data_IF_530255167561
#
_entry.id   IF_530255167561
#
_cell.length_a   1.000
_cell.length_b   1.000
_cell.length_c   1.000
_cell.angle_alpha   90.00
_cell.angle_beta   90.00
_cell.angle_gamma   90.00
#
_symmetry.space_group_name_H-M   'P 1'
#
loop_
_entity.id
_entity.type
_entity.pdbx_description
1 polymer ?
#
# COMPACT_ATOMS: atom_id res chain seq x y z
N UNK A 1 46.51 -12.06 -51.24
CA UNK A 1 46.45 -10.58 -51.06
C UNK A 1 44.55 -10.90 -50.41
N UNK A 2 44.28 -10.23 -49.56
CA UNK A 2 43.28 -9.74 -48.66
C UNK A 2 42.42 -8.52 -49.61
N UNK A 3 41.06 -8.73 -50.06
CA UNK A 3 40.53 -7.65 -50.42
C UNK A 3 40.28 -7.35 -48.91
N UNK A 4 40.71 -5.73 -48.96
CA UNK A 4 40.10 -4.68 -48.24
C UNK A 4 38.85 -3.83 -48.63
N UNK A 5 37.44 -4.31 -48.65
CA UNK A 5 36.26 -3.81 -48.52
C UNK A 5 35.82 -2.73 -47.54
N UNK A 6 36.27 -1.70 -48.10
CA UNK A 6 35.91 -0.70 -47.38
C UNK A 6 34.10 -0.68 -46.86
N UNK A 7 33.91 -0.02 -45.96
CA UNK A 7 32.24 0.35 -45.60
C UNK A 7 32.16 1.42 -46.74
N UNK A 8 30.53 1.28 -46.99
CA UNK A 8 29.83 1.79 -48.21
C UNK A 8 29.32 2.86 -46.99
N UNK A 9 29.07 4.42 -48.02
CA UNK A 9 28.64 5.58 -47.05
C UNK A 9 27.13 5.94 -46.69
N UNK A 10 26.33 4.81 -47.79
CA UNK A 10 24.87 4.02 -47.71
C UNK A 10 24.55 3.11 -46.41
N UNK A 11 26.19 2.35 -45.93
CA UNK A 11 25.94 1.36 -44.90
C UNK A 11 25.67 2.08 -43.68
N UNK A 12 26.81 2.89 -43.25
CA UNK A 12 26.93 4.22 -42.35
C UNK A 12 25.63 4.97 -42.47
N UNK A 13 25.15 4.99 -43.22
CA UNK A 13 23.85 5.89 -42.58
C UNK A 13 22.94 4.83 -42.30
N UNK A 14 22.54 3.99 -43.26
CA UNK A 14 21.82 3.22 -42.59
C UNK A 14 22.23 2.65 -40.92
N UNK A 15 23.47 2.24 -40.76
CA UNK A 15 23.39 1.83 -39.56
C UNK A 15 23.42 3.29 -38.32
N UNK A 16 23.32 4.43 -38.19
CA UNK A 16 23.37 5.33 -37.31
C UNK A 16 22.03 5.49 -37.77
N UNK A 17 21.28 5.49 -38.56
CA UNK A 17 19.76 5.49 -38.45
C UNK A 17 18.70 4.59 -37.38
N UNK A 18 19.75 3.30 -37.66
CA UNK A 18 19.12 2.48 -36.72
C UNK A 18 19.56 2.17 -35.20
N UNK A 19 20.53 2.86 -35.19
CA UNK A 19 21.35 3.18 -34.01
C UNK A 19 20.23 4.66 -33.24
N UNK A 20 20.02 5.50 -34.09
CA UNK A 20 19.23 6.75 -33.22
C UNK A 20 17.76 6.16 -32.67
N UNK A 21 17.02 5.37 -34.16
CA UNK A 21 15.95 4.47 -33.47
C UNK A 21 16.35 3.63 -32.43
N UNK A 22 16.97 3.30 -32.28
CA UNK A 22 17.52 1.79 -30.99
C UNK A 22 17.41 2.63 -29.62
N UNK A 23 18.54 4.17 -30.27
CA UNK A 23 18.38 4.88 -28.48
C UNK A 23 17.07 5.60 -28.46
N UNK A 24 16.16 5.54 -28.98
CA UNK A 24 15.08 6.36 -29.03
C UNK A 24 14.33 5.28 -27.87
N UNK A 25 14.08 4.60 -28.48
CA UNK A 25 13.12 3.41 -27.56
C UNK A 25 13.67 2.70 -27.12
N UNK A 26 14.74 2.61 -26.06
CA UNK A 26 15.64 2.55 -24.83
C UNK A 26 15.13 3.46 -24.00
N UNK A 27 15.44 4.85 -24.56
CA UNK A 27 15.14 5.79 -23.36
C UNK A 27 13.35 5.83 -23.16
N UNK A 28 12.32 5.61 -24.09
CA UNK A 28 11.16 5.54 -23.32
C UNK A 28 11.02 4.22 -22.75
N UNK A 29 11.59 3.08 -22.48
CA UNK A 29 11.24 1.82 -21.68
C UNK A 29 11.99 2.53 -20.56
N UNK A 30 13.18 3.16 -20.48
CA UNK A 30 13.76 3.53 -19.22
C UNK A 30 13.02 4.73 -18.54
N UNK A 31 12.43 5.69 -19.48
CA UNK A 31 11.65 6.21 -18.66
C UNK A 31 9.78 5.99 -17.56
N UNK A 32 9.25 5.35 -18.72
CA UNK A 32 8.24 3.91 -17.89
C UNK A 32 8.54 3.43 -16.97
N UNK A 33 9.22 2.28 -17.05
CA UNK A 33 10.03 1.70 -16.20
C UNK A 33 10.15 2.33 -14.52
N UNK A 34 10.99 3.33 -14.93
CA UNK A 34 11.03 4.56 -13.55
C UNK A 34 9.32 4.78 -13.25
N UNK A 35 8.80 5.29 -13.68
CA UNK A 35 7.60 5.84 -13.60
C UNK A 35 6.59 4.21 -12.60
N UNK A 36 7.10 3.39 -12.78
CA UNK A 36 6.10 2.35 -12.69
C UNK A 36 6.63 1.55 -11.42
N UNK A 37 7.84 2.30 -11.64
CA UNK A 37 8.62 1.88 -9.95
C UNK A 37 8.05 2.95 -8.87
N UNK A 38 8.31 4.04 -9.33
CA UNK A 38 7.41 4.88 -8.24
C UNK A 38 6.19 4.78 -7.89
N UNK A 39 5.21 4.55 -8.90
CA UNK A 39 3.68 4.19 -8.67
C UNK A 39 4.17 3.02 -7.68
N UNK A 40 4.65 2.01 -8.00
CA UNK A 40 4.80 0.54 -7.09
C UNK A 40 5.23 0.86 -5.65
N UNK A 41 6.35 2.20 -5.50
CA UNK A 41 6.55 2.19 -4.30
C UNK A 41 5.84 3.02 -3.39
N UNK A 42 5.08 3.79 -4.02
CA UNK A 42 3.78 4.71 -3.51
C UNK A 42 2.74 3.46 -2.52
N UNK A 43 2.14 2.77 -3.54
CA UNK A 43 1.23 1.78 -3.48
C UNK A 43 1.71 0.67 -2.27
N UNK A 44 3.05 0.36 -2.28
CA UNK A 44 3.52 -0.20 -1.18
C UNK A 44 3.87 0.19 0.13
N UNK A 45 3.67 1.26 0.17
CA UNK A 45 3.24 2.44 1.54
C UNK A 45 2.18 2.85 1.94
N UNK A 46 1.49 2.92 0.87
CA UNK A 46 -0.13 2.92 1.33
C UNK A 46 -0.56 1.60 1.92
N UNK A 47 0.11 0.22 1.06
CA UNK A 47 -0.11 -0.65 2.33
C UNK A 47 0.51 -1.33 3.56
N UNK A 48 1.64 -0.66 3.52
CA UNK A 48 2.13 -1.10 5.33
C UNK A 48 1.31 0.10 5.91
N UNK A 49 0.92 1.69 5.78
CA UNK A 49 -0.02 2.33 6.52
C UNK A 49 -1.21 1.74 6.25
N UNK A 50 -1.87 1.14 5.98
CA UNK A 50 -3.34 1.01 5.81
C UNK A 50 -3.10 -0.30 6.95
N UNK A 51 -2.46 -1.48 6.61
CA UNK A 51 -1.70 -2.14 7.32
C UNK A 51 -1.60 -1.51 9.53
N UNK A 52 -1.32 -0.72 9.44
CA UNK A 52 -0.68 -0.40 10.53
C UNK A 52 -2.42 0.68 10.98
N UNK A 53 -3.03 0.86 10.47
CA UNK A 53 -4.46 1.51 10.63
C UNK A 53 -5.12 0.29 11.21
N UNK A 54 -5.20 -1.10 10.44
CA UNK A 54 -6.03 -1.95 11.00
C UNK A 54 -5.44 -2.64 12.17
N UNK A 55 -4.03 -2.53 12.61
CA UNK A 55 -3.23 -3.06 13.81
C UNK A 55 -3.49 -2.15 15.29
N UNK A 56 -4.02 -1.06 14.59
CA UNK A 56 -4.17 0.07 15.76
C UNK A 56 -5.74 0.18 16.22
N UNK A 57 -6.50 -0.62 15.06
CA UNK A 57 -8.12 -0.51 15.28
C UNK A 57 -8.25 -1.91 15.77
N UNK A 58 -8.30 -2.54 15.64
CA UNK A 58 -7.83 -4.54 16.63
C UNK A 58 -7.36 -4.20 18.30
N UNK A 59 -6.27 -3.32 18.12
CA UNK A 59 -5.71 -3.71 19.67
C UNK A 59 -6.43 -2.01 20.45
N UNK A 60 -7.46 -1.56 19.60
CA UNK A 60 -7.67 -0.90 20.70
C UNK A 60 -7.28 0.66 20.75
N UNK A 61 -6.15 0.83 20.27
CA UNK A 61 -5.63 2.04 20.40
C UNK A 61 -6.03 3.21 19.68
N UNK A 62 -7.49 2.94 18.84
CA UNK A 62 -8.53 3.84 18.50
C UNK A 62 -9.40 3.06 18.62
N UNK A 63 -10.74 3.58 18.27
CA UNK A 63 -12.44 3.14 18.81
C UNK A 63 -12.70 2.65 17.26
N UNK A 64 -12.92 1.46 16.99
CA UNK A 64 -13.18 0.60 16.09
C UNK A 64 -14.74 1.41 15.54
N UNK A 65 -15.61 2.18 16.40
CA UNK A 65 -16.81 2.97 16.01
C UNK A 65 -16.76 3.41 15.26
N UNK A 66 -17.44 3.30 13.89
CA UNK A 66 -17.41 4.78 12.95
C UNK A 66 -16.82 4.76 11.87
N UNK A 67 -17.12 5.52 11.16
CA UNK A 67 -16.28 6.20 10.13
C UNK A 67 -15.11 7.23 10.43
N UNK A 68 -13.87 7.00 10.28
CA UNK A 68 -12.76 7.91 10.93
C UNK A 68 -11.87 7.85 9.79
N UNK A 69 -11.44 9.36 9.66
CA UNK A 69 -10.53 9.64 8.84
C UNK A 69 -9.25 10.39 9.29
N UNK A 70 -8.55 10.62 8.84
CA UNK A 70 -7.36 10.88 10.04
C UNK A 70 -5.72 11.12 8.49
N UNK A 71 -4.57 11.55 9.11
CA UNK A 71 -3.34 11.72 8.32
C UNK A 71 -2.33 10.93 9.26
N UNK A 72 -1.32 10.79 8.32
CA UNK A 72 -0.07 10.11 9.13
C UNK A 72 0.71 10.82 9.85
N UNK A 73 1.19 11.33 11.36
CA UNK A 73 2.08 12.35 11.14
C UNK A 73 3.78 12.09 10.36
N UNK A 74 4.03 10.41 10.12
CA UNK A 74 5.48 10.11 9.84
C UNK A 74 5.17 10.79 7.95
N UNK A 75 3.97 10.92 7.23
CA UNK A 75 3.73 10.44 5.94
C UNK A 75 2.41 11.69 5.66
N UNK A 76 2.81 12.76 5.68
CA UNK A 76 1.87 13.58 5.47
C UNK A 76 1.46 13.42 4.24
N UNK A 77 1.50 13.16 3.47
CA UNK A 77 1.06 12.80 1.95
C UNK A 77 0.33 11.58 1.70
N UNK A 78 -0.20 10.77 2.99
CA UNK A 78 -1.27 10.05 3.00
C UNK A 78 -2.01 10.17 4.28
N UNK A 79 -3.36 10.15 3.30
CA UNK A 79 -4.84 10.14 4.46
C UNK A 79 -5.63 8.86 4.02
N UNK A 80 -5.88 8.61 5.51
CA UNK A 80 -6.91 7.38 5.83
C UNK A 80 -8.40 7.67 5.81
N UNK A 81 -8.98 6.66 5.56
CA UNK A 81 -10.47 6.63 5.55
C UNK A 81 -11.14 5.15 6.53
N UNK A 82 -11.32 5.12 7.50
CA UNK A 82 -11.97 3.93 7.78
C UNK A 82 -13.56 3.78 7.78
N UNK A 83 -14.28 2.67 7.42
CA UNK A 83 -15.61 2.39 7.34
C UNK A 83 -16.12 0.88 7.85
N UNK A 84 -16.72 1.03 9.22
CA UNK A 84 -16.95 -0.11 9.57
C UNK A 84 -18.83 -0.34 9.45
N UNK A 85 -19.08 -1.65 8.69
CA UNK A 85 -20.39 -1.99 8.23
C UNK A 85 -20.61 -3.68 8.94
N UNK A 86 -21.52 -3.53 9.77
CA UNK A 86 -21.69 -5.14 9.78
C UNK A 86 -22.29 -5.88 8.73
N UNK A 87 -21.45 -7.15 8.67
CA UNK A 87 -20.92 -8.11 7.71
C UNK A 87 -22.30 -8.68 7.84
N UNK A 88 -22.32 -9.66 6.79
CA UNK A 88 -23.77 -10.49 6.32
C UNK A 88 -23.58 -11.82 6.89
N UNK A 89 -23.04 -11.89 8.46
CA UNK A 89 -22.69 -13.18 8.99
C UNK A 89 -22.47 -12.46 10.10
N UNK A 90 -23.94 -13.04 11.13
CA UNK A 90 -23.79 -12.51 12.59
C UNK A 90 -22.62 -12.87 12.90
N UNK A 91 -21.86 -11.86 13.94
CA UNK A 91 -20.79 -11.75 14.69
C UNK A 91 -19.59 -11.03 13.91
N UNK A 92 -19.41 -10.67 12.58
CA UNK A 92 -18.75 -10.25 12.19
C UNK A 92 -19.22 -9.14 11.53
N UNK A 93 -18.00 -8.31 11.83
CA UNK A 93 -18.05 -6.83 10.70
C UNK A 93 -17.08 -6.41 9.89
N UNK A 94 -16.97 -5.92 9.03
CA UNK A 94 -16.53 -5.80 7.81
C UNK A 94 -16.09 -3.93 7.98
N UNK A 95 -14.83 -4.45 8.47
CA UNK A 95 -13.71 -2.67 8.27
C UNK A 95 -13.06 -2.88 7.02
N UNK A 96 -13.43 -1.51 6.23
CA UNK A 96 -12.61 -1.33 5.07
C UNK A 96 -11.92 0.01 5.59
N UNK A 97 -10.35 0.06 4.90
CA UNK A 97 -9.50 1.13 5.13
C UNK A 97 -9.18 1.45 3.92
N UNK A 98 -9.24 2.74 3.67
CA UNK A 98 -8.95 3.28 2.28
C UNK A 98 -7.95 4.74 2.69
N UNK A 99 -6.57 3.93 2.18
CA UNK A 99 -6.01 5.11 2.31
C UNK A 99 -5.30 5.84 0.55
N UNK A 100 -5.37 6.94 1.20
CA UNK A 100 -5.42 8.17 -0.25
C UNK A 100 -3.97 8.89 -0.55
N UNK A 101 -3.81 9.49 -1.63
CA UNK A 101 -3.02 10.06 -1.67
C UNK A 101 -2.84 10.61 -2.93
N UNK A 102 -1.80 11.66 -3.04
CA UNK A 102 -1.80 12.39 -4.57
C UNK A 102 -0.75 12.28 -5.25
N UNK A 103 -0.45 11.67 -6.59
CA UNK A 103 0.49 11.09 -7.55
C UNK A 103 0.31 11.94 -8.84
N UNK A 104 1.49 12.87 -8.55
CA UNK A 104 1.51 13.87 -10.31
C UNK A 104 0.28 14.32 -10.39
N UNK A 105 -0.73 15.01 -9.67
CA UNK A 105 -2.15 15.58 -9.24
C UNK A 105 -3.08 14.79 -9.88
N UNK A 106 -2.49 13.17 -9.96
CA UNK A 106 -4.11 12.56 -9.62
C UNK A 106 -3.70 11.73 -8.24
N UNK A 107 -5.26 11.97 -7.77
CA UNK A 107 -5.72 11.28 -6.68
C UNK A 107 -5.57 9.26 -6.94
N UNK A 108 -5.13 8.86 -6.12
CA UNK A 108 -4.91 7.30 -6.06
C UNK A 108 -5.11 6.96 -4.98
N UNK A 109 -5.84 5.74 -4.78
CA UNK A 109 -6.14 5.12 -3.50
C UNK A 109 -6.28 3.50 -3.18
N UNK A 110 -5.75 2.73 -2.29
CA UNK A 110 -5.78 1.82 -1.82
C UNK A 110 -6.23 1.66 -0.71
N UNK A 111 -7.41 0.04 -1.41
CA UNK A 111 -7.75 -0.08 -0.32
C UNK A 111 -8.03 -1.60 0.64
N UNK A 112 -7.67 -1.57 1.61
CA UNK A 112 -7.79 -2.78 2.27
C UNK A 112 -9.35 -3.32 3.64
N UNK A 113 -9.53 -4.54 2.69
CA UNK A 113 -11.03 -4.70 3.60
C UNK A 113 -10.75 -5.91 4.88
N UNK A 114 -10.93 -5.64 5.82
CA UNK A 114 -10.46 -7.09 6.80
C UNK A 114 -12.06 -7.46 7.28
N UNK A 115 -12.62 -8.61 7.79
CA UNK A 115 -13.17 -9.06 8.88
C UNK A 115 -12.98 -9.15 9.84
N UNK A 116 -13.74 -8.64 11.09
CA UNK A 116 -13.50 -8.64 12.46
C UNK A 116 -14.32 -8.91 12.65
N UNK A 117 -13.94 -10.26 13.89
CA UNK A 117 -15.39 -10.84 14.53
C UNK A 117 -15.96 -9.70 16.04
N UNK A 118 -16.81 -9.54 15.91
CA UNK A 118 -17.95 -8.73 17.17
C UNK A 118 -17.71 -9.62 18.51
N UNK A 119 -16.65 -9.34 19.10
CA UNK A 119 -16.79 -10.25 20.64
C UNK A 119 -15.20 -10.32 21.01
N UNK A 120 -14.19 -9.98 20.27
CA UNK A 120 -13.16 -9.42 20.88
C UNK A 120 -12.77 -8.66 21.53
N UNK A 121 -14.03 -8.38 22.96
CA UNK A 121 -13.52 -7.09 24.01
C UNK A 121 -12.53 -7.75 24.72
N UNK A 122 -11.47 -7.55 25.08
CA UNK A 122 -10.58 -8.03 26.11
C UNK A 122 -11.06 -8.92 27.42
N UNK A 123 -10.68 -9.69 27.21
CA UNK A 123 -10.95 -11.10 28.45
C UNK A 123 -10.54 -10.21 29.95
N UNK A 124 -11.12 -9.51 30.35
CA UNK A 124 -10.28 -9.29 31.75
C UNK A 124 -10.59 -10.73 32.62
N UNK A 125 -9.27 -11.05 32.82
CA UNK A 125 -8.84 -11.92 34.10
C UNK A 125 -9.34 -11.62 34.93
N UNK A 126 -10.65 -11.81 35.72
CA UNK A 126 -10.84 -11.74 37.22
C UNK A 126 -10.18 -12.48 37.93
N UNK A 127 -9.12 -12.05 38.26
CA UNK A 127 -8.61 -13.31 39.28
C UNK A 127 -9.35 -13.63 40.74
N UNK A 128 -10.10 -14.62 40.82
CA UNK A 128 -10.69 -14.71 41.84
C UNK A 128 -9.71 -14.84 43.45
N UNK A 129 -10.36 -13.81 44.24
CA UNK A 129 -9.61 -13.23 45.36
C UNK A 129 -10.09 -14.20 46.04
N UNK A 130 -9.50 -15.36 46.80
CA UNK A 130 -9.44 -16.05 47.86
C UNK A 130 -9.95 -15.19 48.99
N UNK A 131 -11.24 -15.67 49.27
CA UNK A 131 -11.73 -15.22 50.63
C UNK A 131 -11.44 -16.38 51.64
N UNK A 132 -10.39 -15.42 52.57
CA UNK A 132 -9.84 -16.03 53.86
C UNK A 132 -10.88 -15.81 55.01
N UNK A 133 -12.15 -16.85 55.37
CA UNK A 133 -12.64 -17.43 56.32
C UNK A 133 -12.36 -17.03 57.48
N UNK A 134 -12.64 -16.71 58.93
CA UNK A 134 -11.32 -16.13 60.07
C UNK A 134 -12.46 -17.54 60.98
N UNK A 135 -12.02 -18.83 61.49
CA UNK A 135 -12.65 -19.59 62.10
C UNK A 135 -12.64 -19.17 63.57
N UNK A 136 -13.45 -18.82 64.61
CA UNK A 136 -13.32 -18.59 65.90
C UNK A 136 -13.04 -20.16 66.58
#
# INVERSE_FOLDING_TARGET
MRRQQGFTLIEVLVALVVAVAAMTLLSQGFSTGARASTTAQFATRAAILGQRVITDLETGAVSSDGNQSGSFEDEPDFTYQTTSETGEVTGLNKLTVTVKWQERNQDREYVLVRLLRTGSGTTSTTTPTPSTTPKK
#
